data_IF_629378361538
#
_entry.id   IF_629378361538
#
_cell.length_a   1.000
_cell.length_b   1.000
_cell.length_c   1.000
_cell.angle_alpha   90.00
_cell.angle_beta   90.00
_cell.angle_gamma   90.00
#
_symmetry.space_group_name_H-M   'P 1'
#
loop_
_entity.id
_entity.type
_entity.pdbx_description
1 polymer ?
#
# COMPACT_ATOMS: atom_id res chain seq x y z
N UNK A 1 8.87 2.03 -3.67
CA UNK A 1 10.02 1.35 -3.45
C UNK A 1 10.81 0.17 -3.97
N UNK A 2 10.76 -0.74 -4.99
CA UNK A 2 11.72 -1.66 -5.74
C UNK A 2 11.91 -1.12 -6.90
N UNK A 3 11.35 -0.28 -7.72
CA UNK A 3 11.75 0.27 -8.62
C UNK A 3 12.84 1.66 -8.23
N UNK A 4 12.43 2.27 -7.31
CA UNK A 4 13.31 3.34 -6.75
C UNK A 4 14.49 2.43 -5.83
N UNK A 5 14.54 1.73 -5.44
CA UNK A 5 15.71 0.62 -5.04
C UNK A 5 16.50 0.32 -6.01
N UNK A 6 16.11 0.23 -7.41
CA UNK A 6 17.14 -0.58 -8.62
C UNK A 6 17.24 1.07 -9.27
N UNK A 7 16.51 2.26 -9.18
CA UNK A 7 17.12 3.30 -9.47
C UNK A 7 18.46 3.59 -9.12
N UNK A 8 18.52 3.39 -7.52
CA UNK A 8 19.60 3.51 -6.78
C UNK A 8 20.75 2.80 -7.07
N UNK A 9 20.39 1.62 -6.76
CA UNK A 9 21.22 0.17 -7.45
C UNK A 9 21.21 -0.53 -8.11
N UNK A 10 21.26 0.00 -9.69
CA UNK A 10 21.00 -0.67 -10.38
C UNK A 10 21.47 -2.25 -10.45
N UNK A 11 22.46 -2.94 -9.58
CA UNK A 11 23.02 -4.36 -9.75
C UNK A 11 22.02 -4.98 -9.05
N UNK A 12 20.90 -4.57 -8.44
CA UNK A 12 19.67 -5.44 -7.77
C UNK A 12 18.85 -5.71 -8.48
N UNK A 13 18.64 -5.53 -9.67
CA UNK A 13 18.16 -5.74 -10.75
C UNK A 13 17.78 -7.46 -10.93
N UNK A 14 19.02 -7.98 -11.01
CA UNK A 14 19.21 -9.27 -10.64
C UNK A 14 19.06 -9.85 -9.28
N UNK A 15 18.59 -9.84 -8.39
CA UNK A 15 18.42 -10.10 -7.15
C UNK A 15 16.93 -9.82 -6.42
N UNK A 16 16.06 -10.44 -7.26
CA UNK A 16 14.87 -10.69 -6.51
C UNK A 16 14.17 -11.06 -5.24
N UNK A 17 15.26 -11.77 -5.07
CA UNK A 17 15.22 -12.12 -3.19
C UNK A 17 15.50 -11.16 -2.30
N UNK A 18 16.70 -10.27 -2.59
CA UNK A 18 16.64 -9.10 -1.84
C UNK A 18 15.66 -7.74 -2.09
N UNK A 19 14.91 -7.70 -3.02
CA UNK A 19 14.31 -6.52 -3.61
C UNK A 19 13.32 -6.97 -3.21
N UNK A 20 12.92 -8.40 -2.99
CA UNK A 20 11.86 -8.93 -1.81
C UNK A 20 11.46 -8.69 -0.70
N UNK A 21 12.84 -8.72 0.28
CA UNK A 21 13.01 -8.15 1.76
C UNK A 21 12.49 -6.50 1.77
N UNK A 22 13.22 -6.22 0.87
CA UNK A 22 12.39 -3.99 0.87
C UNK A 22 11.22 -3.97 0.96
N UNK A 23 10.11 -4.78 0.44
CA UNK A 23 8.99 -4.75 -0.13
C UNK A 23 7.98 -4.84 1.47
N UNK A 24 8.37 -5.64 2.80
CA UNK A 24 7.86 -5.94 3.80
C UNK A 24 8.46 -5.02 4.82
N UNK A 25 7.57 -5.14 5.58
CA UNK A 25 8.03 -4.50 6.90
C UNK A 25 8.70 -5.25 8.04
N UNK A 26 9.94 -4.63 8.30
CA UNK A 26 10.37 -5.78 9.28
C UNK A 26 10.52 -6.24 10.21
N UNK A 27 9.02 -5.87 10.63
CA UNK A 27 8.71 -6.59 12.22
C UNK A 27 7.74 -8.22 11.38
N UNK A 28 7.50 -8.29 9.76
CA UNK A 28 6.90 -9.15 8.95
C UNK A 28 7.84 -10.18 8.76
N UNK A 29 9.46 -9.69 8.94
CA UNK A 29 10.36 -10.53 8.25
C UNK A 29 10.85 -11.67 9.60
N UNK A 30 11.29 -12.81 9.45
CA UNK A 30 11.72 -13.76 9.87
C UNK A 30 13.41 -13.21 10.49
N UNK A 31 13.96 -14.07 11.52
CA UNK A 31 15.11 -13.45 12.14
C UNK A 31 16.10 -13.55 10.57
N UNK A 32 16.44 -14.62 9.79
CA UNK A 32 17.32 -14.72 8.99
C UNK A 32 17.31 -13.84 8.03
N UNK A 33 16.11 -13.74 7.61
CA UNK A 33 15.64 -12.22 6.42
C UNK A 33 15.90 -10.84 6.79
N UNK A 34 15.73 -10.73 8.39
CA UNK A 34 16.22 -9.71 8.76
C UNK A 34 17.73 -9.23 8.69
N UNK A 35 18.17 -10.38 8.97
CA UNK A 35 19.84 -10.82 8.77
C UNK A 35 19.98 -9.94 7.51
N UNK A 36 19.80 -10.72 6.10
CA UNK A 36 20.16 -10.42 4.84
C UNK A 36 19.53 -8.91 4.93
N UNK A 37 18.31 -8.39 5.11
CA UNK A 37 17.89 -6.72 4.89
C UNK A 37 18.78 -5.98 5.64
N UNK A 38 19.48 -6.48 7.04
CA UNK A 38 20.73 -5.47 7.38
C UNK A 38 22.06 -5.71 6.68
N UNK A 39 22.37 -6.78 5.89
CA UNK A 39 23.30 -7.27 5.19
C UNK A 39 23.25 -6.08 4.02
N UNK A 40 22.25 -6.28 3.17
CA UNK A 40 21.67 -5.55 2.08
C UNK A 40 21.51 -4.14 2.30
N UNK A 41 21.19 -3.25 3.41
CA UNK A 41 21.02 -1.85 4.12
C UNK A 41 22.62 -1.51 3.69
N UNK A 42 24.18 -2.27 4.88
CA UNK A 42 25.29 -2.01 5.03
C UNK A 42 26.00 -2.19 3.59
N UNK A 43 25.90 -3.17 2.78
CA UNK A 43 26.25 -2.78 1.67
C UNK A 43 26.07 -1.91 0.60
N UNK A 44 24.71 -1.08 0.74
CA UNK A 44 24.11 -0.35 -0.26
C UNK A 44 23.44 0.92 0.82
N UNK A 45 24.80 1.64 1.81
CA UNK A 45 23.81 2.58 2.35
C UNK A 45 22.88 3.13 1.83
N UNK A 46 22.88 4.02 0.50
CA UNK A 46 22.29 5.02 0.45
C UNK A 46 20.65 4.46 -0.08
N UNK A 47 20.48 2.83 0.06
CA UNK A 47 19.08 2.34 0.25
C UNK A 47 18.54 2.57 1.90
N UNK A 48 19.54 3.05 2.78
CA UNK A 48 18.71 3.25 4.43
C UNK A 48 17.82 4.46 4.41
N UNK A 49 18.31 5.50 3.51
CA UNK A 49 16.80 6.78 3.85
C UNK A 49 15.58 6.28 2.87
N UNK A 50 15.74 5.78 2.16
CA UNK A 50 14.61 5.16 1.34
C UNK A 50 13.91 4.20 2.08
N UNK A 51 14.62 3.53 2.95
CA UNK A 51 14.13 2.12 3.91
C UNK A 51 12.86 2.84 5.03
N UNK A 52 13.85 3.52 5.93
CA UNK A 52 13.20 4.18 6.97
C UNK A 52 12.13 4.92 6.78
N UNK A 53 12.08 6.15 5.89
CA UNK A 53 10.67 7.02 5.05
C UNK A 53 9.85 5.81 4.55
N UNK A 54 9.78 4.85 4.82
CA UNK A 54 9.09 3.65 3.94
C UNK A 54 8.34 3.13 5.30
N UNK A 55 9.41 2.53 6.36
CA UNK A 55 8.93 2.11 7.27
C UNK A 55 8.22 3.33 8.10
N UNK A 56 8.18 4.66 8.34
CA UNK A 56 7.27 5.58 8.75
C UNK A 56 5.94 5.55 8.36
N UNK A 57 6.07 5.41 7.10
CA UNK A 57 4.99 5.28 5.96
C UNK A 57 4.05 4.21 6.31
N UNK A 58 4.71 3.16 6.59
CA UNK A 58 4.01 1.78 7.03
C UNK A 58 3.72 1.91 7.89
N UNK A 59 4.22 2.11 9.32
CA UNK A 59 3.47 2.57 10.62
C UNK A 59 2.35 3.09 10.34
N UNK A 60 1.98 4.20 9.76
CA UNK A 60 1.32 4.95 9.93
C UNK A 60 0.27 4.19 9.24
N UNK A 61 0.39 3.71 7.79
CA UNK A 61 -0.62 3.14 7.25
C UNK A 61 -1.50 1.50 7.73
N UNK A 62 -0.29 1.41 9.18
CA UNK A 62 -1.00 0.09 9.79
C UNK A 62 -1.95 0.44 11.08
N UNK A 63 -2.35 1.64 10.81
CA UNK A 63 -3.02 2.49 12.55
C UNK A 63 -3.86 1.66 12.40
N UNK A 64 -4.59 1.15 13.37
CA UNK A 64 -6.33 0.75 13.28
C UNK A 64 -6.82 1.02 14.91
N UNK A 65 -7.87 0.72 14.90
CA UNK A 65 -8.46 0.99 16.35
C UNK A 65 -8.07 2.37 17.32
N UNK A 66 -7.64 3.53 16.24
CA UNK A 66 -7.78 4.61 16.68
C UNK A 66 -8.47 5.62 17.38
N UNK A 67 -8.32 5.89 18.65
CA UNK A 67 -9.24 7.23 19.20
C UNK A 67 -9.33 8.68 18.22
N UNK A 68 -10.35 9.33 18.47
CA UNK A 68 -10.31 10.58 17.84
C UNK A 68 -9.00 11.47 18.51
N UNK A 69 -8.56 11.43 19.66
CA UNK A 69 -7.22 11.72 20.74
C UNK A 69 -6.41 11.32 19.68
N UNK A 70 -5.96 10.47 19.64
CA UNK A 70 -5.02 9.89 18.75
C UNK A 70 -5.19 9.98 17.48
N UNK A 71 -5.59 9.62 16.47
CA UNK A 71 -5.73 9.97 15.21
C UNK A 71 -5.27 11.76 15.29
N UNK A 72 -5.77 12.74 15.95
CA UNK A 72 -5.06 13.93 15.77
C UNK A 72 -3.54 14.15 16.24
N UNK A 73 -2.68 13.42 17.19
CA UNK A 73 -1.74 13.11 16.79
C UNK A 73 -0.44 13.02 15.40
N UNK A 74 -1.35 11.83 14.83
CA UNK A 74 -1.14 11.01 13.66
C UNK A 74 -1.65 11.73 12.79
N UNK A 75 -2.19 12.90 12.73
CA UNK A 75 -2.59 13.62 11.15
C UNK A 75 -1.10 14.68 11.47
N UNK A 76 -0.29 15.03 12.56
CA UNK A 76 0.31 15.72 12.05
C UNK A 76 1.95 15.32 11.77
N UNK A 77 1.97 14.32 11.70
CA UNK A 77 2.99 13.19 11.30
C UNK A 77 2.87 13.07 10.19
N UNK A 78 1.69 12.28 9.45
CA UNK A 78 0.80 11.83 8.41
C UNK A 78 1.33 13.32 7.48
N UNK A 79 0.73 14.38 7.89
CA UNK A 79 1.06 16.28 7.22
C UNK A 79 2.56 15.97 6.97
N UNK A 80 3.31 16.14 7.93
CA UNK A 80 4.55 16.24 7.87
C UNK A 80 5.18 15.09 7.06
N UNK A 81 5.01 13.45 6.78
CA UNK A 81 5.30 12.42 6.05
C UNK A 81 5.14 12.97 4.78
N UNK A 82 3.83 13.64 4.43
CA UNK A 82 3.29 14.03 2.82
C UNK A 82 4.43 15.58 2.43
N UNK A 83 4.64 15.70 2.91
CA UNK A 83 5.55 17.39 2.81
C UNK A 83 7.02 16.60 2.72
N UNK A 84 7.97 15.94 3.16
CA UNK A 84 8.83 15.16 2.89
C UNK A 84 8.71 14.53 2.08
N UNK A 85 7.53 13.67 1.71
CA UNK A 85 7.52 13.12 -0.15
C UNK A 85 7.38 14.17 -0.92
N UNK A 86 7.43 15.34 -0.64
CA UNK A 86 6.83 16.08 -1.55
C UNK A 86 7.90 16.87 -2.15
N UNK A 87 8.97 17.15 -1.40
CA UNK A 87 10.46 17.39 -1.58
C UNK A 87 10.88 16.80 -1.69
N UNK A 88 10.74 15.74 -1.98
CA UNK A 88 12.19 14.15 -2.17
C UNK A 88 12.45 14.74 -4.21
N UNK A 89 13.45 14.16 -4.13
CA UNK A 89 14.12 13.85 -5.60
C UNK A 89 13.79 13.33 -6.56
N UNK A 90 13.02 11.93 -6.03
CA UNK A 90 12.59 10.79 -6.59
C UNK A 90 11.16 11.19 -6.97
N UNK A 91 10.35 11.68 -7.91
CA UNK A 91 9.61 11.49 -8.72
C UNK A 91 8.32 10.64 -8.43
N UNK A 92 8.44 9.32 -7.79
CA UNK A 92 7.19 8.15 -7.10
C UNK A 92 7.28 8.69 -5.87
N UNK A 93 8.08 9.48 -5.36
CA UNK A 93 7.68 9.80 -4.02
C UNK A 93 6.71 11.15 -4.27
N UNK A 94 6.95 12.08 -4.73
CA UNK A 94 6.14 13.19 -5.31
C UNK A 94 4.85 12.94 -5.90
N UNK A 95 4.49 11.52 -6.61
CA UNK A 95 3.66 11.49 -7.19
C UNK A 95 2.69 10.55 -6.01
N UNK A 96 3.33 9.84 -4.94
CA UNK A 96 2.73 9.21 -3.61
C UNK A 96 2.33 10.53 -2.79
N UNK A 97 3.03 11.47 -2.66
CA UNK A 97 2.82 12.80 -1.81
C UNK A 97 1.55 13.44 -2.46
N UNK A 98 1.13 13.46 -3.55
CA UNK A 98 -0.06 14.00 -4.57
C UNK A 98 -1.26 13.11 -3.41
N UNK A 99 -0.84 11.80 -4.14
CA UNK A 99 -2.45 10.45 -3.64
C UNK A 99 -2.64 10.72 -2.28
N UNK A 100 -1.57 10.47 -1.22
CA UNK A 100 -2.11 10.86 -0.31
C UNK A 100 -2.48 12.10 0.39
N UNK A 101 -1.90 13.44 -0.37
CA UNK A 101 -2.68 14.72 0.63
C UNK A 101 -4.08 14.51 -0.18
N UNK A 102 -4.03 14.18 -1.24
CA UNK A 102 -6.01 13.52 -1.99
C UNK A 102 -6.72 13.10 -0.89
N UNK A 103 -6.28 11.66 -0.77
CA UNK A 103 -6.69 11.07 -0.10
C UNK A 103 -6.58 11.05 1.96
N UNK A 104 -6.45 11.89 2.32
CA UNK A 104 -5.63 12.25 3.61
C UNK A 104 -6.98 11.68 4.49
N UNK A 105 -7.83 12.44 4.26
CA UNK A 105 -9.44 12.06 5.29
C UNK A 105 -10.16 10.63 5.15
N UNK A 106 -9.79 9.73 3.96
CA UNK A 106 -9.87 8.46 4.41
C UNK A 106 -8.83 7.47 4.72
N UNK A 107 -7.24 8.25 4.99
CA UNK A 107 -6.32 7.19 5.56
C UNK A 107 -6.59 7.56 7.12
N UNK A 108 -7.05 9.03 7.32
CA UNK A 108 -7.19 9.64 8.96
C UNK A 108 -8.57 8.59 9.49
N UNK A 109 -9.79 8.18 8.53
CA UNK A 109 -10.96 7.38 8.78
C UNK A 109 -10.52 5.82 8.47
N UNK A 110 -9.62 5.70 8.17
CA UNK A 110 -9.52 4.22 8.24
C UNK A 110 -8.73 3.36 9.38
N UNK A 111 -7.87 4.90 10.04
CA UNK A 111 -7.01 4.84 11.67
C UNK A 111 -8.72 4.39 12.68
N UNK A 112 -10.07 5.03 12.38
CA UNK A 112 -10.52 4.99 13.09
C UNK A 112 -11.46 4.18 12.80
N UNK A 113 -12.10 3.25 11.62
CA UNK A 113 -12.70 2.61 11.59
C UNK A 113 -11.97 1.69 10.82
N UNK A 114 -12.07 0.21 11.35
CA UNK A 114 -11.26 -1.01 10.76
C UNK A 114 -12.13 -1.83 9.84
N UNK A 115 -12.84 -0.63 8.68
CA UNK A 115 -13.50 -1.59 7.57
C UNK A 115 -12.74 -2.02 6.51
N UNK A 116 -12.98 -2.97 6.19
CA UNK A 116 -12.14 -3.37 4.51
C UNK A 116 -13.19 -4.09 3.66
N UNK A 117 -12.31 -4.08 2.31
CA UNK A 117 -13.12 -3.95 1.51
C UNK A 117 -13.33 -5.66 1.27
N UNK A 118 -13.53 -6.23 1.43
CA UNK A 118 -13.61 -8.00 1.51
C UNK A 118 -15.20 -8.11 0.96
N UNK A 119 -16.02 -7.11 1.28
CA UNK A 119 -17.17 -7.33 0.94
C UNK A 119 -17.91 -7.05 -0.17
N UNK A 120 -17.20 -6.01 -0.53
CA UNK A 120 -17.47 -5.50 -1.74
C UNK A 120 -16.62 -6.28 -2.91
N UNK A 121 -15.10 -6.70 -2.09
CA UNK A 121 -14.69 -7.78 -3.18
C UNK A 121 -15.08 -8.96 -3.87
N UNK A 122 -15.90 -9.61 -2.60
CA UNK A 122 -16.36 -10.53 -3.16
C UNK A 122 -18.27 -10.55 -4.01
N UNK A 123 -18.61 -9.31 -3.66
CA UNK A 123 -19.56 -9.31 -4.44
C UNK A 123 -18.72 -8.50 -5.88
N UNK A 124 -17.87 -8.00 -6.47
CA UNK A 124 -17.12 -7.86 -7.40
C UNK A 124 -16.55 -9.26 -8.29
N UNK A 125 -16.14 -10.17 -7.26
CA UNK A 125 -15.58 -11.48 -7.55
C UNK A 125 -17.39 -12.32 -8.52
N UNK A 126 -18.38 -12.11 -7.50
CA UNK A 126 -19.33 -13.05 -7.99
C UNK A 126 -20.27 -12.32 -9.43
N UNK A 127 -20.02 -11.11 -9.32
CA UNK A 127 -20.35 -9.93 -10.59
C UNK A 127 -19.77 -10.67 -11.94
N UNK A 128 -18.63 -11.09 -12.16
CA UNK A 128 -17.97 -11.08 -12.29
C UNK A 128 -17.38 -12.82 -13.21
N UNK A 129 -17.92 -13.57 -12.32
CA UNK A 129 -18.14 -15.15 -12.40
C UNK A 129 -19.90 -15.02 -12.94
N UNK A 130 -20.57 -14.38 -12.69
CA UNK A 130 -21.73 -14.17 -13.54
C UNK A 130 -21.77 -13.95 -14.84
N UNK A 131 -20.94 -12.66 -15.47
CA UNK A 131 -20.05 -12.53 -16.93
C UNK A 131 -20.10 -14.01 -17.40
N UNK A 132 -18.61 -14.25 -16.86
CA UNK A 132 -18.30 -15.55 -17.43
C UNK A 132 -19.15 -16.79 -17.79
N UNK A 133 -19.91 -16.90 -17.05
CA UNK A 133 -20.67 -17.86 -16.86
C UNK A 133 -22.14 -17.64 -18.29
N UNK A 134 -21.83 -16.03 -18.29
CA UNK A 134 -22.81 -16.33 -19.22
C UNK A 134 -22.36 -15.73 -20.68
N UNK A 135 -20.89 -15.85 -21.04
CA UNK A 135 -19.96 -15.57 -22.39
C UNK A 135 -20.19 -13.92 -22.67
N UNK A 136 -20.71 -13.51 -21.39
CA UNK A 136 -20.91 -11.78 -21.92
C UNK A 136 -22.52 -11.54 -21.63
N UNK A 137 -22.58 -10.11 -21.35
CA UNK A 137 -24.36 -9.57 -21.50
C UNK A 137 -24.31 -8.72 -22.37
N UNK A 138 -24.99 -9.30 -23.59
CA UNK A 138 -25.54 -7.96 -24.59
C UNK A 138 -26.08 -6.51 -24.06
N UNK A 139 -27.13 -6.62 -22.90
CA UNK A 139 -27.66 -5.69 -22.17
C UNK A 139 -27.52 -5.58 -21.02
N UNK A 140 -27.20 -4.41 -20.10
CA UNK A 140 -27.23 -3.91 -18.63
C UNK A 140 -28.13 -4.44 -17.81
N UNK A 141 -30.02 -3.85 -18.53
CA UNK A 141 -31.13 -4.86 -17.67
C UNK A 141 -30.84 -6.18 -17.15
N UNK A 142 -31.12 -7.25 -18.10
CA UNK A 142 -30.25 -8.49 -18.04
C UNK A 142 -28.77 -8.75 -17.29
N UNK A 143 -28.02 -8.06 -16.53
CA UNK A 143 -27.23 -8.26 -16.46
C UNK A 143 -27.30 -7.63 -15.14
N UNK A 144 -27.56 -6.83 -14.68
CA UNK A 144 -28.68 -6.42 -13.22
C UNK A 144 -29.38 -7.25 -12.50
N UNK A 145 -30.22 -7.66 -13.48
CA UNK A 145 -31.45 -8.79 -12.87
C UNK A 145 -30.78 -9.89 -12.42
N UNK A 146 -29.66 -10.63 -13.19
CA UNK A 146 -28.77 -11.53 -12.59
C UNK A 146 -27.42 -11.44 -11.41
N UNK A 147 -27.46 -10.03 -11.23
CA UNK A 147 -26.86 -9.36 -9.97
C UNK A 147 -27.73 -9.26 -8.63
N UNK A 148 -29.02 -8.76 -8.93
CA UNK A 148 -30.02 -8.80 -7.96
C UNK A 148 -30.16 -9.98 -7.44
N UNK A 149 -30.37 -10.79 -8.38
CA UNK A 149 -31.11 -12.34 -8.18
C UNK A 149 -29.49 -13.16 -7.44
N UNK A 150 -28.41 -12.67 -7.41
CA UNK A 150 -27.60 -14.01 -7.27
C UNK A 150 -27.03 -13.14 -6.23
N UNK A 151 -26.96 -11.51 -5.59
CA UNK A 151 -25.85 -10.92 -5.24
C UNK A 151 -27.01 -10.47 -3.70
N UNK A 152 -28.36 -10.54 -3.74
CA UNK A 152 -29.53 -9.58 -2.81
C UNK A 152 -29.46 -8.67 -3.52
#
# INVERSE_FOLDING_TARGET
MVNLARQIVPELKNHRGLLGLLRRHPSRLEERQQGRLRKLLADYPALQPLHEKMIELWDLLRLKHQTARACRHHIGRLLRLIEDLRQSIFEPFVRLAKTFHHWREALVTMWRFTRNNGITEGFHRKMKLIQRRAYGFKNFPNYRLRVIAQCG
#
